data_IF_221304938388
#
_entry.id   IF_221304938388
#
_cell.length_a   1.000
_cell.length_b   1.000
_cell.length_c   1.000
_cell.angle_alpha   90.00
_cell.angle_beta   90.00
_cell.angle_gamma   90.00
#
_symmetry.space_group_name_H-M   'P 1'
#
loop_
_entity.id
_entity.type
_entity.pdbx_description
1 polymer ?
#
# COMPACT_ATOMS: atom_id res chain seq x y z
N UNK A 1 23.90 27.03 -18.12
CA UNK A 1 22.56 27.14 -18.95
C UNK A 1 21.92 28.23 -19.07
N UNK A 2 21.75 28.60 -18.07
CA UNK A 2 20.20 29.93 -17.80
C UNK A 2 20.79 31.31 -18.62
N UNK A 3 22.27 31.39 -18.54
CA UNK A 3 23.36 32.78 -18.76
C UNK A 3 22.36 32.59 -20.88
N UNK A 4 22.71 31.54 -21.12
CA UNK A 4 22.91 31.38 -23.01
C UNK A 4 21.25 32.05 -23.44
N UNK A 5 20.67 31.34 -22.80
CA UNK A 5 18.98 31.13 -23.13
C UNK A 5 18.53 32.71 -22.50
N UNK A 6 19.72 34.16 -21.22
CA UNK A 6 18.76 35.12 -21.17
C UNK A 6 19.75 36.02 -22.58
N UNK A 7 21.26 35.56 -22.76
CA UNK A 7 21.37 36.66 -23.85
C UNK A 7 20.87 36.06 -25.36
N UNK A 8 19.80 34.87 -25.55
CA UNK A 8 19.22 34.47 -26.43
C UNK A 8 18.17 35.30 -26.84
N UNK A 9 16.94 34.85 -25.65
CA UNK A 9 15.74 35.82 -25.57
C UNK A 9 15.11 36.52 -25.12
N UNK A 10 16.62 37.21 -24.55
CA UNK A 10 16.18 38.95 -23.82
C UNK A 10 16.83 39.71 -24.49
N UNK A 11 18.24 39.99 -24.44
CA UNK A 11 18.84 40.68 -25.23
C UNK A 11 20.77 40.28 -25.19
N UNK A 12 21.10 40.28 -26.18
CA UNK A 12 22.41 40.20 -26.64
C UNK A 12 23.30 41.54 -25.89
N UNK A 13 23.13 42.03 -25.02
CA UNK A 13 23.47 43.61 -24.53
C UNK A 13 23.52 43.36 -23.18
N UNK A 14 22.75 42.44 -22.46
CA UNK A 14 22.26 42.29 -20.93
C UNK A 14 23.69 42.04 -20.24
N UNK A 15 23.93 42.59 -19.55
CA UNK A 15 25.24 42.79 -18.61
C UNK A 15 24.98 41.51 -17.22
N UNK A 16 24.81 40.71 -17.47
CA UNK A 16 24.56 39.61 -16.34
C UNK A 16 25.68 38.96 -15.61
N UNK A 17 26.91 39.91 -15.66
CA UNK A 17 27.99 39.68 -15.01
C UNK A 17 27.54 40.41 -13.16
N UNK A 18 27.22 39.26 -12.27
CA UNK A 18 27.13 39.84 -11.10
C UNK A 18 25.61 40.11 -10.78
N UNK A 19 24.86 40.48 -11.79
CA UNK A 19 23.24 41.00 -11.37
C UNK A 19 22.23 39.60 -11.25
N UNK A 20 22.64 38.19 -12.05
CA UNK A 20 21.65 37.50 -11.78
C UNK A 20 22.42 36.62 -10.34
N UNK A 21 21.24 36.80 -9.71
CA UNK A 21 21.22 36.00 -8.39
C UNK A 21 19.66 34.91 -8.78
N UNK A 22 20.32 33.04 -8.94
CA UNK A 22 19.52 31.91 -9.00
C UNK A 22 18.81 32.22 -7.72
N UNK A 23 18.04 32.18 -6.68
CA UNK A 23 17.52 31.94 -5.86
C UNK A 23 16.53 30.67 -6.48
N UNK A 24 17.62 29.52 -6.10
CA UNK A 24 16.62 27.98 -6.40
C UNK A 24 15.54 28.03 -5.41
N UNK A 25 14.73 28.19 -5.63
CA UNK A 25 13.40 27.94 -4.83
C UNK A 25 13.19 26.73 -4.14
N UNK A 26 14.02 26.41 -3.33
CA UNK A 26 13.82 25.28 -2.52
C UNK A 26 12.15 25.31 -2.07
N UNK A 27 11.55 24.27 -2.51
CA UNK A 27 10.09 24.01 -2.19
C UNK A 27 10.65 23.66 -0.97
N UNK A 28 10.31 23.81 0.04
CA UNK A 28 10.43 23.48 1.79
C UNK A 28 10.34 21.97 1.51
N UNK A 29 10.74 20.88 1.21
CA UNK A 29 10.30 19.59 1.57
C UNK A 29 9.81 19.38 2.83
N UNK A 30 8.60 19.03 3.24
CA UNK A 30 7.97 18.43 4.54
C UNK A 30 9.20 17.72 5.06
N UNK A 31 9.72 18.22 6.75
CA UNK A 31 10.52 17.61 7.26
C UNK A 31 10.79 16.00 7.24
N UNK A 32 11.40 15.20 6.92
CA UNK A 32 11.16 13.94 6.64
C UNK A 32 10.28 13.02 7.95
N UNK A 33 10.16 13.86 9.14
CA UNK A 33 9.35 13.27 9.97
C UNK A 33 8.24 13.50 10.23
N UNK A 34 8.03 14.15 8.74
CA UNK A 34 6.24 14.46 9.09
C UNK A 34 5.36 14.22 7.58
N UNK A 35 6.25 12.91 7.07
CA UNK A 35 5.22 12.81 5.65
C UNK A 35 4.21 12.03 6.31
N UNK A 36 2.77 12.42 5.73
CA UNK A 36 1.39 11.76 5.99
C UNK A 36 0.87 12.33 7.22
N UNK A 37 1.32 13.98 8.01
CA UNK A 37 1.05 14.30 9.52
C UNK A 37 -0.59 13.92 9.39
N UNK A 38 -1.60 14.24 8.44
CA UNK A 38 -2.78 13.96 8.61
C UNK A 38 -3.50 12.40 8.19
N UNK A 39 -2.62 11.31 8.63
CA UNK A 39 -2.86 10.57 8.34
C UNK A 39 -2.29 9.19 9.66
N UNK A 40 -4.00 8.81 10.60
CA UNK A 40 -3.84 8.37 11.69
C UNK A 40 -3.31 7.15 11.69
N UNK A 41 -3.17 6.18 10.85
CA UNK A 41 -3.17 5.04 10.94
C UNK A 41 -2.46 4.86 9.21
N UNK A 42 -1.28 4.02 9.55
CA UNK A 42 -0.49 3.63 8.54
C UNK A 42 -0.38 2.16 8.39
N UNK A 43 -0.35 1.25 7.41
CA UNK A 43 -1.21 -0.13 7.48
C UNK A 43 -0.07 -0.45 6.06
N UNK A 44 1.02 -1.46 6.10
CA UNK A 44 2.14 -2.05 5.49
C UNK A 44 1.17 -3.34 4.71
N UNK A 45 0.40 -4.15 3.66
CA UNK A 45 0.12 -4.92 3.39
C UNK A 45 1.24 -5.84 2.61
N UNK A 46 1.22 -6.75 3.05
CA UNK A 46 2.31 -7.46 3.04
C UNK A 46 2.07 -9.19 2.43
N UNK A 47 3.33 -9.83 2.24
CA UNK A 47 3.64 -11.55 1.69
C UNK A 47 5.20 -11.87 1.52
N UNK A 48 4.84 -13.32 2.00
CA UNK A 48 6.39 -13.94 1.63
C UNK A 48 6.27 -14.15 0.39
N UNK A 49 5.49 -14.42 -0.65
CA UNK A 49 5.35 -14.49 -1.87
C UNK A 49 4.10 -14.18 -3.15
N UNK A 50 4.49 -14.09 -4.05
CA UNK A 50 3.55 -13.66 -5.14
C UNK A 50 3.11 -14.50 -5.02
N UNK A 51 1.20 -14.45 -5.70
CA UNK A 51 0.50 -15.39 -6.34
C UNK A 51 -0.79 -15.43 -5.00
N UNK A 52 -0.19 -15.17 -3.91
CA UNK A 52 -1.24 -15.69 -2.95
C UNK A 52 -2.48 -14.38 -2.72
N UNK A 53 -2.53 -13.67 -3.50
CA UNK A 53 -3.85 -12.92 -3.46
C UNK A 53 -3.70 -11.14 -2.59
N UNK A 54 -2.60 -11.05 -2.10
CA UNK A 54 -2.30 -9.66 -1.26
C UNK A 54 -2.88 -8.36 -1.79
N UNK A 55 -2.50 -8.07 -2.90
CA UNK A 55 -3.04 -7.04 -3.85
C UNK A 55 -5.06 -7.46 -3.87
N UNK A 56 -5.83 -8.44 -3.87
CA UNK A 56 -6.97 -8.28 -3.95
C UNK A 56 -7.16 -8.38 -2.29
N UNK A 57 -6.61 -9.01 -1.59
CA UNK A 57 -6.89 -8.07 0.14
C UNK A 57 -6.96 -7.20 0.32
N UNK A 58 -5.69 -5.99 -0.10
CA UNK A 58 -5.25 -4.80 0.00
C UNK A 58 -6.55 -3.81 -0.35
N UNK A 59 -7.16 -4.12 -1.82
CA UNK A 59 -7.89 -3.71 -2.09
C UNK A 59 -9.34 -3.92 -1.34
N UNK A 60 -9.63 -5.23 -1.20
CA UNK A 60 -10.94 -5.28 -0.83
C UNK A 60 -10.72 -4.93 0.65
N UNK A 61 -9.90 -4.90 1.47
CA UNK A 61 -10.01 -4.73 2.68
C UNK A 61 -9.99 -2.62 2.91
N UNK A 62 -9.57 -2.08 2.20
CA UNK A 62 -9.65 -0.81 1.58
C UNK A 62 -11.30 -0.10 1.32
N UNK A 63 -11.85 -1.19 0.87
CA UNK A 63 -12.79 -0.98 0.19
C UNK A 63 -14.13 -0.99 1.45
N UNK A 64 -14.19 -2.65 2.56
CA UNK A 64 -14.19 -2.57 3.84
C UNK A 64 -14.35 -2.00 4.35
N UNK A 65 -13.46 -1.00 4.77
CA UNK A 65 -13.30 -0.08 5.56
C UNK A 65 -13.52 1.48 5.72
N UNK A 66 -13.68 1.68 3.91
CA UNK A 66 -14.22 2.47 3.32
C UNK A 66 -15.77 2.54 3.91
N UNK A 67 -16.13 1.61 3.23
CA UNK A 67 -17.56 0.97 3.75
C UNK A 67 -18.24 1.38 5.10
N UNK A 68 -17.45 1.26 6.14
CA UNK A 68 -17.95 1.04 7.28
C UNK A 68 -17.15 2.45 8.15
N UNK A 69 -17.04 3.43 7.19
CA UNK A 69 -17.46 5.14 6.98
C UNK A 69 -15.69 5.26 7.50
N UNK A 70 -15.16 5.30 7.30
CA UNK A 70 -13.44 5.42 7.05
C UNK A 70 -13.10 6.29 6.10
N UNK A 71 -12.09 7.02 6.54
CA UNK A 71 -11.51 8.03 5.42
C UNK A 71 -10.02 7.06 4.89
N UNK A 72 -10.16 6.73 3.84
CA UNK A 72 -9.00 5.55 3.69
C UNK A 72 -8.52 6.20 2.05
N UNK A 73 -7.20 5.51 2.33
CA UNK A 73 -6.19 6.07 1.45
C UNK A 73 -5.57 4.20 1.53
N UNK A 74 -5.13 4.15 -0.42
CA UNK A 74 -4.12 3.01 -0.61
C UNK A 74 -3.26 3.51 -1.55
N UNK A 75 -1.89 2.84 -1.08
CA UNK A 75 -0.93 3.58 -2.22
C UNK A 75 -0.26 1.74 -2.81
N UNK A 76 -0.77 1.75 -3.93
CA UNK A 76 -0.31 0.83 -5.19
C UNK A 76 1.51 0.98 -5.00
N UNK A 77 2.40 -0.15 -4.23
CA UNK A 77 3.90 0.47 -3.90
C UNK A 77 4.35 -1.17 -5.12
N UNK A 78 3.75 -1.90 -5.87
CA UNK A 78 4.31 -2.88 -6.06
C UNK A 78 4.48 -2.48 -7.85
N UNK A 79 5.54 -1.71 -7.84
CA UNK A 79 6.19 -0.84 -9.00
C UNK A 79 6.07 -2.38 -10.29
N UNK A 80 6.45 -3.28 -9.67
CA UNK A 80 6.80 -4.32 -11.16
C UNK A 80 5.18 -4.92 -11.39
N UNK A 81 4.25 -4.67 -11.06
CA UNK A 81 2.67 -5.36 -11.29
C UNK A 81 1.75 -4.71 -10.16
N UNK A 82 1.81 -3.32 -10.72
CA UNK A 82 0.61 -2.44 -10.28
C UNK A 82 -1.17 -3.14 -10.74
N UNK A 83 -1.52 -3.78 -10.27
CA UNK A 83 -2.88 -3.97 -10.27
C UNK A 83 -3.58 -3.36 -9.41
N UNK A 84 -3.84 -2.43 -8.60
CA UNK A 84 -4.70 -1.98 -7.73
C UNK A 84 -5.56 -0.93 -9.09
N UNK A 85 -5.46 -0.19 -9.86
CA UNK A 85 -5.92 0.81 -10.76
C UNK A 85 -6.65 -0.33 -11.42
N UNK A 86 -6.40 -1.49 -12.10
CA UNK A 86 -7.56 -2.08 -12.38
C UNK A 86 -8.62 -2.66 -11.25
N UNK A 87 -8.14 -2.87 -10.62
CA UNK A 87 -9.22 -3.75 -9.63
C UNK A 87 -10.39 -2.76 -8.95
N UNK A 88 -9.77 -1.48 -8.58
CA UNK A 88 -10.80 -0.08 -8.71
C UNK A 88 -11.20 0.62 -10.04
N UNK A 89 -11.11 -0.40 -11.00
CA UNK A 89 -11.79 0.26 -12.46
C UNK A 89 -11.12 1.74 -12.46
N UNK A 90 -10.20 2.23 -12.35
CA UNK A 90 -9.14 3.58 -12.71
C UNK A 90 -8.30 3.09 -13.60
N UNK A 91 -8.03 2.72 -14.09
CA UNK A 91 -7.02 2.19 -15.60
C UNK A 91 -7.36 3.31 -15.97
N UNK A 92 -8.29 4.01 -16.60
CA UNK A 92 -8.04 4.78 -17.80
C UNK A 92 -7.76 6.37 -16.67
N UNK A 93 -7.81 6.23 -15.49
CA UNK A 93 -7.52 7.64 -14.64
C UNK A 93 -6.33 8.54 -14.74
N UNK A 94 -6.38 9.76 -14.94
CA UNK A 94 -5.18 10.24 -15.03
C UNK A 94 -5.25 11.50 -13.86
N UNK A 95 -4.21 11.41 -12.66
CA UNK A 95 -4.17 11.83 -11.37
C UNK A 95 -3.15 13.20 -11.96
N UNK A 96 -3.80 14.35 -11.78
CA UNK A 96 -3.41 15.80 -12.10
C UNK A 96 -2.60 16.56 -11.03
N UNK A 97 -2.09 17.63 -11.26
CA UNK A 97 -1.79 18.50 -10.17
C UNK A 97 -2.92 19.30 -9.57
N UNK A 98 -3.02 19.49 -8.53
CA UNK A 98 -3.82 20.51 -8.17
C UNK A 98 -3.33 21.37 -6.90
N UNK A 99 -3.71 22.98 -7.00
CA UNK A 99 -2.98 23.78 -5.93
C UNK A 99 -4.12 23.56 -4.68
N UNK A 100 -3.31 23.52 -3.87
CA UNK A 100 -3.54 23.44 -1.88
C UNK A 100 -2.63 24.72 -1.59
N UNK A 101 -3.29 25.00 -0.99
CA UNK A 101 -2.82 26.18 -0.05
C UNK A 101 -1.28 26.86 -0.84
N UNK A 102 -0.98 27.16 -1.85
CA UNK A 102 -0.38 27.67 -2.64
C UNK A 102 0.80 26.63 -2.98
N UNK A 103 0.63 25.30 -2.72
CA UNK A 103 1.44 23.87 -3.03
C UNK A 103 0.87 23.15 -4.34
N UNK A 104 1.72 22.94 -5.48
CA UNK A 104 0.96 21.60 -6.20
C UNK A 104 1.55 20.69 -5.80
N UNK A 105 0.56 19.71 -5.51
CA UNK A 105 0.12 18.41 -5.67
C UNK A 105 -0.86 17.81 -6.32
N UNK A 106 -0.58 16.52 -6.42
CA UNK A 106 -1.02 15.47 -7.20
C UNK A 106 -2.73 15.03 -6.49
N UNK A 107 -3.53 15.34 -7.62
CA UNK A 107 -4.26 14.75 -6.62
C UNK A 107 -4.74 13.37 -6.82
N UNK A 108 -4.99 12.92 -5.65
CA UNK A 108 -5.48 10.83 -5.65
C UNK A 108 -6.58 10.54 -7.10
N UNK A 109 -6.77 9.35 -7.71
CA UNK A 109 -7.71 8.67 -8.06
C UNK A 109 -8.70 8.16 -6.93
N UNK A 110 -9.74 8.76 -7.02
CA UNK A 110 -10.83 8.00 -6.03
C UNK A 110 -11.79 7.05 -6.76
N UNK A 111 -12.39 5.97 -5.97
CA UNK A 111 -13.40 5.54 -6.17
C UNK A 111 -13.90 4.06 -5.04
N UNK A 112 -15.10 4.07 -4.98
CA UNK A 112 -15.62 2.82 -3.36
C UNK A 112 -15.39 4.06 -2.27
N UNK A 113 -15.08 5.42 -2.11
CA UNK A 113 -14.78 6.09 -0.89
C UNK A 113 -13.18 5.35 -0.69
N UNK A 114 -12.75 5.41 -1.55
CA UNK A 114 -10.61 5.21 -1.57
C UNK A 114 -10.34 6.13 -2.28
N UNK A 115 -9.21 6.73 -1.35
CA UNK A 115 -8.31 7.30 -2.36
C UNK A 115 -6.95 6.49 -3.14
N UNK A 116 -6.91 6.38 -4.34
CA UNK A 116 -5.70 5.60 -4.42
C UNK A 116 -4.69 6.51 -5.45
N UNK A 117 -3.28 6.33 -5.16
CA UNK A 117 -1.98 6.47 -6.41
C UNK A 117 -1.58 5.08 -6.34
N UNK A 118 -1.10 4.78 -7.86
CA UNK A 118 -0.75 3.85 -8.31
C UNK A 118 0.82 4.06 -9.09
N UNK A 119 1.81 3.88 -9.18
CA UNK A 119 2.88 3.88 -10.43
C UNK A 119 2.30 3.59 -11.41
N UNK A 120 1.08 2.84 -11.99
CA UNK A 120 0.64 2.12 -13.07
C UNK A 120 -0.33 3.80 -13.39
N UNK A 121 -0.68 4.20 -13.01
CA UNK A 121 -1.41 6.05 -13.49
C UNK A 121 -0.29 6.60 -14.45
N UNK A 122 1.39 6.39 -13.84
CA UNK A 122 2.07 7.02 -14.90
C UNK A 122 2.79 6.54 -16.06
N UNK A 123 2.48 5.03 -16.24
CA UNK A 123 3.35 4.36 -17.04
C UNK A 123 2.75 3.79 -17.83
N UNK A 124 3.29 3.96 -19.30
CA UNK A 124 2.26 3.03 -20.24
C UNK A 124 2.29 1.76 -20.01
N UNK A 125 0.98 1.13 -20.12
CA UNK A 125 0.79 -0.34 -19.97
C UNK A 125 1.31 -1.03 -21.42
N UNK A 126 2.23 -0.23 -21.77
CA UNK A 126 2.83 -1.55 -23.33
C UNK A 126 4.30 -0.61 -23.11
N UNK A 127 4.72 0.11 -22.03
CA UNK A 127 6.36 0.03 -22.20
C UNK A 127 6.76 -0.60 -20.67
N UNK A 128 7.51 -1.18 -21.27
CA UNK A 128 8.86 -1.97 -20.33
C UNK A 128 9.97 -1.18 -19.41
N UNK A 129 9.26 0.01 -18.67
CA UNK A 129 9.55 0.54 -17.74
C UNK A 129 10.52 0.12 -17.32
N UNK A 130 12.12 -0.33 -17.32
CA UNK A 130 12.77 -0.60 -16.45
C UNK A 130 13.43 0.54 -14.80
N UNK A 131 12.76 0.29 -13.82
CA UNK A 131 12.60 0.78 -13.11
C UNK A 131 13.82 -0.14 -12.14
N UNK A 132 15.36 0.93 -11.95
CA UNK A 132 16.31 0.72 -10.84
C UNK A 132 15.43 0.69 -9.43
N UNK A 133 16.01 -0.10 -8.95
CA UNK A 133 15.42 0.16 -7.30
C UNK A 133 15.55 1.65 -6.61
N UNK A 134 16.09 2.57 -6.61
CA UNK A 134 16.32 3.30 -6.74
C UNK A 134 15.60 4.84 -7.12
N UNK A 135 14.91 4.60 -8.49
CA UNK A 135 13.84 5.41 -8.95
C UNK A 135 12.64 4.82 -9.20
N UNK A 136 12.75 3.41 -8.39
CA UNK A 136 11.44 2.98 -7.61
C UNK A 136 11.04 3.83 -6.55
N UNK A 137 12.08 3.26 -5.41
CA UNK A 137 11.91 4.08 -4.44
C UNK A 137 11.79 5.46 -4.40
N UNK A 138 12.47 6.67 -4.99
CA UNK A 138 12.25 7.88 -5.11
C UNK A 138 10.96 8.29 -6.11
N UNK A 139 10.19 7.68 -7.14
CA UNK A 139 8.66 7.46 -7.10
C UNK A 139 7.92 7.12 -6.28
N UNK A 140 7.82 6.37 -5.56
CA UNK A 140 6.96 6.08 -4.20
C UNK A 140 7.15 7.27 -3.24
N UNK A 141 8.36 7.56 -2.62
CA UNK A 141 8.27 8.51 -1.99
C UNK A 141 7.73 9.90 -2.54
N UNK A 142 7.53 10.43 -3.96
CA UNK A 142 6.61 11.55 -4.45
C UNK A 142 5.02 11.15 -4.25
N UNK A 143 4.98 10.10 -4.65
CA UNK A 143 3.42 9.63 -4.46
C UNK A 143 3.19 10.04 -2.86
N UNK A 144 3.79 9.33 -2.25
CA UNK A 144 3.33 9.83 -0.78
C UNK A 144 3.75 10.92 -0.46
N UNK A 145 4.56 12.22 -0.30
CA UNK A 145 4.82 13.08 -0.10
C UNK A 145 4.21 14.37 -1.07
N UNK A 146 4.24 14.49 -2.25
CA UNK A 146 3.85 14.92 -2.94
C UNK A 146 2.36 15.29 -3.50
N UNK A 147 1.19 14.27 -2.64
CA UNK A 147 0.09 13.95 -2.76
C UNK A 147 -0.98 14.33 -2.02
N UNK A 148 -2.02 14.74 -1.94
CA UNK A 148 -2.89 15.29 -1.12
C UNK A 148 -4.05 14.61 -1.04
N UNK A 149 -3.35 13.63 -0.18
CA UNK A 149 -4.03 12.77 0.79
C UNK A 149 -5.16 13.06 1.82
N UNK A 150 -5.04 14.23 2.07
CA UNK A 150 -5.39 14.76 3.11
C UNK A 150 -5.66 13.97 4.41
N UNK A 151 -6.41 14.38 5.03
CA UNK A 151 -6.83 13.57 6.70
C UNK A 151 -7.06 12.20 6.25
N UNK A 152 -6.87 11.28 6.59
CA UNK A 152 -7.58 9.26 6.39
C UNK A 152 -7.13 8.92 8.28
N UNK A 153 -8.15 7.99 8.20
CA UNK A 153 -7.87 7.31 9.19
C UNK A 153 -7.04 6.23 9.22
N UNK A 154 -7.24 5.96 8.15
CA UNK A 154 -6.19 4.65 7.74
C UNK A 154 -6.06 4.51 5.92
N UNK A 155 -4.20 4.96 6.37
CA UNK A 155 -3.71 4.46 4.69
C UNK A 155 -2.94 3.10 4.86
N UNK A 156 -3.81 2.46 3.33
CA UNK A 156 -2.98 1.12 2.91
C UNK A 156 -1.71 1.10 2.23
N UNK A 157 -0.75 0.22 2.66
CA UNK A 157 -0.04 0.30 1.40
C UNK A 157 0.22 -1.43 0.73
N UNK A 158 -0.07 -1.09 -0.43
CA UNK A 158 -0.11 -2.56 -1.26
C UNK A 158 1.74 -2.89 -1.63
N UNK A 159 2.62 -3.53 -0.84
CA UNK A 159 3.66 -3.73 -1.07
C UNK A 159 4.12 -4.90 -1.91
N UNK A 160 5.24 -4.78 -2.63
CA UNK A 160 5.72 -6.06 -3.95
C UNK A 160 5.43 -7.10 -2.88
N UNK A 161 5.26 -7.92 -3.46
CA UNK A 161 5.94 -9.36 -3.01
C UNK A 161 6.98 -9.52 -2.29
N UNK A 162 7.37 -10.62 -1.48
CA UNK A 162 8.67 -10.79 -0.90
C UNK A 162 9.12 -10.50 -0.02
N UNK A 163 10.47 -9.59 -0.16
CA UNK A 163 11.16 -8.91 0.83
C UNK A 163 12.00 -7.79 -0.09
N UNK A 164 11.72 -6.86 -0.64
CA UNK A 164 12.70 -5.65 -1.18
C UNK A 164 13.32 -4.71 -0.81
N UNK A 165 13.93 -3.89 -1.63
CA UNK A 165 14.42 -2.35 -1.44
C UNK A 165 13.57 -1.64 -0.93
N UNK A 166 11.97 -1.61 -1.81
CA UNK A 166 10.58 -1.19 -1.42
C UNK A 166 10.38 -1.16 0.12
N UNK A 167 10.18 -2.24 0.76
CA UNK A 167 10.01 -2.70 1.91
C UNK A 167 10.91 -1.55 3.09
N UNK A 168 12.37 -1.48 3.02
CA UNK A 168 13.03 -1.43 3.46
C UNK A 168 12.71 0.55 3.46
N UNK A 169 12.55 1.12 2.20
CA UNK A 169 12.04 2.39 1.45
C UNK A 169 11.11 2.97 2.77
N UNK A 170 10.26 2.12 3.01
CA UNK A 170 8.61 2.63 2.93
C UNK A 170 8.95 2.61 4.60
N UNK A 171 9.61 1.45 5.63
CA UNK A 171 9.60 1.67 6.69
C UNK A 171 10.50 2.49 7.00
N UNK A 172 11.94 3.13 6.52
CA UNK A 172 12.59 4.33 6.44
C UNK A 172 12.15 5.99 5.95
N UNK A 173 11.20 5.48 5.26
CA UNK A 173 9.90 7.02 4.65
C UNK A 173 8.86 7.31 5.69
N UNK A 174 8.22 6.16 6.26
CA UNK A 174 7.07 6.43 6.92
C UNK A 174 6.91 5.36 8.32
N UNK A 175 6.26 6.15 9.30
CA UNK A 175 6.23 5.59 10.76
C UNK A 175 4.93 4.38 10.58
N UNK A 176 5.33 3.63 10.43
CA UNK A 176 3.80 2.35 9.81
C UNK A 176 3.58 2.08 11.06
N UNK A 177 1.72 2.36 11.28
CA UNK A 177 1.60 1.70 12.12
C UNK A 177 1.22 0.43 12.44
N UNK A 178 1.58 -0.66 11.83
CA UNK A 178 1.66 -1.71 11.98
C UNK A 178 1.68 -2.90 10.36
N UNK A 179 1.98 -3.65 9.84
CA UNK A 179 1.78 -4.59 8.94
C UNK A 179 0.71 -5.95 9.40
N UNK A 180 -0.24 -6.15 8.07
CA UNK A 180 -0.47 -7.37 7.86
C UNK A 180 -0.11 -7.97 6.74
N UNK A 181 -0.01 -9.58 6.93
CA UNK A 181 0.93 -10.56 6.18
C UNK A 181 -0.12 -11.69 5.80
N UNK A 182 -0.27 -11.43 4.04
CA UNK A 182 -0.99 -12.07 3.95
C UNK A 182 -0.53 -13.58 3.10
N UNK A 183 -0.84 -14.98 3.34
CA UNK A 183 -0.67 -15.94 3.15
C UNK A 183 -1.72 -17.09 2.77
N UNK A 184 -1.42 -17.97 1.43
CA UNK A 184 -2.18 -18.99 1.61
C UNK A 184 -1.45 -20.04 2.71
N UNK A 185 -2.68 -21.29 2.70
CA UNK A 185 -2.09 -22.71 4.21
C UNK A 185 -0.97 -23.01 3.37
N UNK A 186 -0.57 -22.96 2.76
CA UNK A 186 0.71 -24.38 1.75
C UNK A 186 1.67 -24.01 2.69
N UNK A 187 2.68 -25.03 2.93
CA UNK A 187 3.98 -25.24 3.91
C UNK A 187 4.87 -23.77 3.16
N UNK A 188 5.32 -24.13 1.96
CA UNK A 188 5.74 -23.11 1.06
C UNK A 188 5.63 -22.11 1.00
N UNK A 189 3.88 -21.36 1.46
CA UNK A 189 4.05 -19.91 1.40
C UNK A 189 4.17 -19.39 3.02
N UNK A 190 3.81 -20.87 3.75
CA UNK A 190 4.07 -20.21 5.01
C UNK A 190 5.53 -19.99 5.56
N UNK A 191 5.93 -20.36 4.90
CA UNK A 191 7.91 -20.26 4.68
C UNK A 191 8.14 -19.32 4.86
N UNK A 192 7.86 -18.74 3.40
CA UNK A 192 8.26 -17.41 3.01
C UNK A 192 7.60 -16.10 3.87
N UNK A 193 5.79 -16.50 4.68
CA UNK A 193 5.12 -15.61 5.09
C UNK A 193 6.02 -15.65 6.36
N UNK A 194 6.82 -16.62 7.19
CA UNK A 194 7.41 -16.36 8.25
C UNK A 194 8.86 -15.21 7.57
N UNK A 195 9.18 -15.33 6.87
CA UNK A 195 10.81 -14.67 6.29
C UNK A 195 10.34 -12.97 6.56
N UNK A 196 8.91 -12.85 5.88
CA UNK A 196 8.23 -11.65 5.84
C UNK A 196 7.73 -10.98 6.94
N UNK A 197 6.84 -11.74 8.04
CA UNK A 197 7.02 -11.11 9.41
C UNK A 197 8.45 -11.01 10.19
N UNK A 198 9.64 -12.08 10.14
CA UNK A 198 10.50 -11.16 10.42
C UNK A 198 11.61 -10.34 10.32
N UNK A 199 10.77 -9.86 8.98
CA UNK A 199 11.77 -8.68 8.19
C UNK A 199 11.21 -7.43 9.30
N UNK A 200 10.08 -7.74 9.44
CA UNK A 200 9.16 -6.31 10.24
C UNK A 200 9.54 -6.35 11.75
N UNK A 201 9.65 -7.32 12.70
CA UNK A 201 9.95 -7.90 13.92
C UNK A 201 11.24 -7.38 14.07
N UNK A 202 12.03 -7.57 13.27
CA UNK A 202 13.52 -7.60 13.45
C UNK A 202 14.44 -5.97 14.05
N UNK A 203 15.18 -6.24 14.93
CA UNK A 203 15.82 -5.11 16.13
C UNK A 203 15.78 -3.96 14.88
N UNK A 204 15.59 -3.65 13.73
CA UNK A 204 16.29 -2.90 12.94
C UNK A 204 15.38 -2.58 12.35
N UNK A 205 14.39 -2.48 12.10
CA UNK A 205 12.59 -1.93 11.69
C UNK A 205 11.96 -2.28 12.70
N UNK A 206 11.62 -2.94 13.62
CA UNK A 206 10.87 -2.70 14.89
C UNK A 206 9.18 -2.41 14.36
N UNK A 207 8.56 -2.86 13.10
CA UNK A 207 7.17 -2.77 12.50
C UNK A 207 6.52 -3.58 13.67
N UNK A 208 5.42 -3.46 14.42
CA UNK A 208 4.52 -4.82 14.73
C UNK A 208 3.51 -5.32 13.66
N UNK A 209 3.44 -6.26 13.99
CA UNK A 209 2.57 -7.55 12.74
C UNK A 209 1.24 -7.13 13.54
N UNK A 210 0.18 -6.71 13.28
CA UNK A 210 -1.04 -6.61 13.51
C UNK A 210 -1.78 -8.19 12.72
N UNK A 211 -1.34 -8.60 12.32
CA UNK A 211 -1.80 -10.16 12.36
C UNK A 211 -1.27 -10.90 10.87
N UNK A 212 -1.88 -12.10 10.92
CA UNK A 212 -1.75 -13.15 9.48
C UNK A 212 -3.22 -13.05 8.69
N UNK A 213 -3.47 -13.11 7.61
CA UNK A 213 -4.92 -12.80 6.75
C UNK A 213 -4.15 -14.78 6.32
N UNK A 214 -5.26 -15.88 6.29
CA UNK A 214 -5.27 -16.63 5.30
C UNK A 214 -6.10 -16.25 3.94
N UNK A 215 -6.00 -16.45 3.28
CA UNK A 215 -6.32 -16.13 1.97
C UNK A 215 -6.43 -17.74 1.26
N UNK A 216 -6.98 -17.98 0.56
CA UNK A 216 -7.34 -18.92 -0.38
C UNK A 216 -7.79 -20.21 0.55
N UNK A 217 -8.23 -19.69 1.91
CA UNK A 217 -8.47 -21.00 3.02
C UNK A 217 -9.05 -22.45 2.83
N UNK A 218 -10.37 -22.10 1.58
CA UNK A 218 -11.12 -23.40 1.46
C UNK A 218 -11.79 -22.67 -0.03
N UNK A 219 -12.25 -24.14 -0.36
CA UNK A 219 -13.33 -23.97 -1.70
C UNK A 219 -14.94 -24.44 -1.47
N UNK A 220 -15.63 -23.62 -1.22
CA UNK A 220 -17.42 -24.64 -1.66
C UNK A 220 -18.10 -24.79 -2.70
N UNK A 221 -18.13 -26.13 -3.51
CA UNK A 221 -19.09 -25.81 -4.62
C UNK A 221 -20.21 -25.05 -4.54
N UNK A 222 -20.94 -24.41 -5.42
CA UNK A 222 -22.19 -24.08 -5.44
C UNK A 222 -22.96 -25.20 -4.94
N UNK A 223 -23.29 -26.27 -5.63
CA UNK A 223 -23.59 -27.55 -5.47
C UNK A 223 -23.86 -28.26 -4.10
N UNK A 224 -22.87 -28.14 -3.46
CA UNK A 224 -22.35 -28.52 -1.98
C UNK A 224 -21.87 -27.32 -1.11
N UNK A 225 -23.22 -26.55 -0.72
CA UNK A 225 -22.76 -25.37 -0.03
C UNK A 225 -22.26 -25.70 1.92
N UNK A 226 -22.61 -26.81 2.11
CA UNK A 226 -22.11 -27.55 3.29
C UNK A 226 -20.60 -27.42 3.53
N UNK A 227 -19.75 -28.14 2.37
CA UNK A 227 -18.99 -28.68 2.13
C UNK A 227 -17.56 -27.68 2.11
N UNK A 228 -15.99 -27.91 2.70
CA UNK A 228 -15.22 -27.13 2.41
C UNK A 228 -13.96 -27.87 2.18
N UNK A 229 -13.48 -28.04 0.78
CA UNK A 229 -12.63 -28.30 0.18
C UNK A 229 -11.06 -27.29 0.79
N UNK A 230 -10.01 -28.47 1.36
CA UNK A 230 -8.90 -27.54 1.90
C UNK A 230 -8.32 -27.75 0.44
N UNK A 231 -8.28 -27.20 -0.44
CA UNK A 231 -6.97 -27.60 -2.24
C UNK A 231 -5.95 -27.26 -1.25
N UNK A 232 -5.20 -26.10 -0.55
CA UNK A 232 -4.06 -25.29 -0.66
C UNK A 232 -3.58 -26.13 0.91
N UNK A 233 -4.58 -27.39 1.79
CA UNK A 233 -3.94 -26.92 3.01
C UNK A 233 -4.86 -26.68 4.02
N UNK A 234 -4.73 -27.07 5.33
CA UNK A 234 -6.06 -26.51 6.44
C UNK A 234 -5.46 -25.67 7.05
N UNK A 235 -6.19 -24.72 7.64
CA UNK A 235 -5.72 -23.69 8.84
C UNK A 235 -3.89 -23.38 8.70
N UNK A 236 -3.07 -23.14 7.45
CA UNK A 236 -1.70 -23.41 7.74
C UNK A 236 -1.52 -21.64 8.73
N UNK A 237 -1.93 -20.88 8.26
CA UNK A 237 -1.76 -19.73 8.92
C UNK A 237 -2.47 -19.26 10.16
N UNK A 238 -3.16 -20.03 10.48
CA UNK A 238 -3.20 -20.24 12.21
C UNK A 238 -2.77 -21.23 12.83
N UNK A 239 -1.58 -21.60 12.14
CA UNK A 239 -0.92 -22.58 12.97
C UNK A 239 -0.04 -22.15 13.00
N UNK A 240 0.58 -20.94 12.19
CA UNK A 240 1.74 -20.07 11.90
C UNK A 240 1.16 -18.70 12.79
N UNK A 241 0.35 -18.58 13.19
CA UNK A 241 -0.26 -17.34 14.04
C UNK A 241 -0.10 -17.98 15.50
N UNK A 242 0.08 -18.98 15.64
CA UNK A 242 0.03 -19.09 17.18
C UNK A 242 1.26 -19.58 17.49
N UNK A 243 1.95 -19.88 16.55
CA UNK A 243 3.53 -20.49 16.65
C UNK A 243 4.58 -19.23 17.18
N UNK A 244 4.21 -18.14 16.52
CA UNK A 244 4.98 -16.66 16.24
C UNK A 244 3.80 -15.48 17.05
N UNK A 245 3.01 -16.19 17.46
CA UNK A 245 2.42 -15.33 18.52
C UNK A 245 1.56 -14.12 17.74
N UNK A 246 1.17 -13.97 16.88
CA UNK A 246 0.55 -13.60 16.29
C UNK A 246 -0.93 -13.24 16.05
N UNK A 247 -1.93 -12.15 16.11
CA UNK A 247 -3.35 -13.00 15.62
C UNK A 247 -3.50 -13.20 14.20
N UNK A 248 -4.45 -14.42 14.21
CA UNK A 248 -5.22 -14.51 12.80
C UNK A 248 -6.46 -13.58 13.00
N UNK A 249 -5.76 -12.84 11.57
CA UNK A 249 -7.21 -11.69 11.19
C UNK A 249 -8.47 -11.88 10.27
N UNK A 250 -8.21 -13.41 9.62
CA UNK A 250 -9.37 -13.22 8.79
C UNK A 250 -8.67 -15.01 7.95
N UNK A 251 -9.54 -14.95 7.27
CA UNK A 251 -9.70 -16.68 6.60
C UNK A 251 -10.64 -15.84 5.29
N UNK A 252 -10.12 -15.80 4.19
CA UNK A 252 -10.68 -16.04 3.24
C UNK A 252 -10.68 -16.37 2.37
N UNK A 253 -11.95 -17.32 1.72
CA UNK A 253 -12.29 -18.70 0.76
C UNK A 253 -12.27 -18.24 -0.76
N UNK A 254 -11.91 -19.31 -1.17
CA UNK A 254 -11.27 -19.20 -2.74
C UNK A 254 -12.82 -18.95 -3.41
N UNK A 255 -13.37 -17.85 -4.11
CA UNK A 255 -14.96 -17.57 -4.63
C UNK A 255 -14.59 -17.27 -5.88
N UNK A 256 -15.21 -17.70 -6.97
CA UNK A 256 -15.26 -17.10 -8.58
C UNK A 256 -15.31 -15.78 -8.53
N UNK A 257 -16.40 -15.28 -7.90
CA UNK A 257 -16.78 -13.44 -7.95
C UNK A 257 -15.64 -12.82 -7.37
N UNK A 258 -14.65 -13.64 -6.36
CA UNK A 258 -13.43 -12.10 -6.45
C UNK A 258 -12.12 -12.23 -7.59
N UNK A 259 -12.18 -13.21 -7.88
CA UNK A 259 -11.52 -13.33 -9.61
C UNK A 259 -12.09 -11.76 -9.90
N UNK A 260 -13.47 -12.43 -10.90
CA UNK A 260 -14.41 -11.79 -11.70
C UNK A 260 -14.09 -10.30 -11.19
N UNK A 261 -14.79 -10.34 -9.82
CA UNK A 261 -14.88 -8.51 -9.26
C UNK A 261 -13.49 -7.83 -9.38
N UNK A 262 -11.95 -8.40 -9.46
CA UNK A 262 -10.57 -7.95 -9.47
C UNK A 262 -10.44 -7.24 -10.90
N UNK A 263 -10.83 -8.33 -12.26
CA UNK A 263 -11.07 -8.19 -13.44
C UNK A 263 -12.12 -7.35 -13.61
N UNK A 264 -12.86 -6.97 -13.24
CA UNK A 264 -14.13 -6.06 -13.75
C UNK A 264 -13.90 -5.02 -13.26
N UNK A 265 -12.81 -4.52 -12.32
CA UNK A 265 -12.30 -3.29 -11.24
C UNK A 265 -13.80 -3.18 -9.89
N UNK A 266 -14.26 -4.19 -9.74
CA UNK A 266 -15.64 -4.49 -8.56
C UNK A 266 -14.93 -5.16 -7.69
N UNK A 267 -14.28 -4.77 -6.09
CA UNK A 267 -14.39 -5.66 -5.39
C UNK A 267 -15.35 -5.78 -4.66
N UNK A 268 -15.36 -6.89 -4.34
CA UNK A 268 -16.68 -8.35 -3.27
C UNK A 268 -17.04 -7.30 -2.25
N UNK A 269 -16.25 -6.61 -1.56
CA UNK A 269 -16.30 -6.26 -0.66
C UNK A 269 -17.86 -5.29 -0.91
N UNK A 270 -17.77 -4.55 -1.58
CA UNK A 270 -19.24 -4.04 -2.18
C UNK A 270 -20.17 -4.41 -2.28
N UNK A 271 -20.45 -5.62 -1.92
CA UNK A 271 -21.60 -6.50 -1.62
C UNK A 271 -21.68 -6.79 -0.76
N UNK A 272 -21.58 -6.44 0.82
CA UNK A 272 -21.51 -6.68 2.32
C UNK A 272 -22.29 -8.15 2.71
N UNK A 273 -23.23 -8.34 1.74
CA UNK A 273 -24.67 -9.38 2.29
C UNK A 273 -23.95 -10.30 1.98
N UNK A 274 -22.80 -10.54 0.57
CA UNK A 274 -22.38 -11.75 0.14
C UNK A 274 -21.48 -12.70 1.58
N UNK A 275 -21.13 -13.83 0.73
CA UNK A 275 -20.45 -14.55 1.96
C UNK A 275 -19.14 -13.87 2.11
N UNK A 276 -18.48 -13.84 0.58
CA UNK A 276 -17.15 -12.77 0.25
C UNK A 276 -17.13 -11.67 1.08
N UNK A 277 -18.25 -10.44 0.97
CA UNK A 277 -18.67 -9.10 1.36
C UNK A 277 -18.10 -8.91 3.49
N UNK A 278 -18.83 -10.43 3.51
CA UNK A 278 -19.02 -10.61 5.09
C UNK A 278 -17.36 -10.92 5.29
N UNK A 279 -16.71 -11.91 4.97
CA UNK A 279 -15.46 -11.92 5.03
C UNK A 279 -14.54 -10.95 5.34
N UNK A 280 -14.83 -10.19 4.17
CA UNK A 280 -13.81 -8.72 4.35
C UNK A 280 -14.00 -7.68 5.66
N UNK A 281 -15.48 -7.18 5.29
CA UNK A 281 -16.22 -6.78 6.92
C UNK A 281 -14.98 -7.47 7.67
N UNK A 282 -15.72 -8.51 8.10
CA UNK A 282 -15.03 -9.08 9.36
C UNK A 282 -13.37 -8.71 9.55
N UNK A 283 -13.05 -9.24 8.48
CA UNK A 283 -11.80 -8.52 8.54
C UNK A 283 -11.25 -7.32 8.55
N UNK A 284 -11.83 -6.57 8.15
CA UNK A 284 -11.65 -4.81 8.57
C UNK A 284 -11.54 -4.93 10.16
N UNK A 285 -12.86 -4.95 10.63
CA UNK A 285 -13.16 -5.22 11.63
C UNK A 285 -11.90 -5.40 13.08
N UNK A 286 -11.56 -6.99 12.35
CA UNK A 286 -10.90 -7.32 13.32
C UNK A 286 -9.54 -6.65 13.08
N UNK A 287 -8.63 -6.23 11.88
CA UNK A 287 -7.60 -5.11 11.61
C UNK A 287 -7.89 -3.82 12.48
N UNK A 288 -9.06 -3.01 12.36
CA UNK A 288 -9.31 -2.23 13.29
C UNK A 288 -8.93 -2.11 14.71
N UNK A 289 -9.64 -3.45 15.28
CA UNK A 289 -9.36 -3.87 16.80
C UNK A 289 -7.87 -4.18 17.25
N UNK A 290 -7.16 -4.57 16.03
CA UNK A 290 -6.19 -5.24 16.50
C UNK A 290 -4.94 -3.55 16.35
N UNK A 291 -5.17 -2.74 15.62
CA UNK A 291 -4.96 -1.49 15.74
C UNK A 291 -5.42 -0.49 16.83
N UNK A 292 -6.26 -0.64 17.34
CA UNK A 292 -6.78 0.05 18.68
C UNK A 292 -6.09 -0.37 19.70
N UNK A 293 -5.68 -1.90 19.48
CA UNK A 293 -5.30 -2.21 20.74
C UNK A 293 -3.37 -2.07 20.79
N UNK A 294 -2.99 -1.98 19.33
CA UNK A 294 -1.45 -1.79 19.48
C UNK A 294 -1.06 -0.45 19.99
N UNK A 295 -2.10 0.41 19.64
CA UNK A 295 -2.38 1.95 19.68
C UNK A 295 -2.15 2.41 21.16
N UNK A 296 -3.44 1.80 22.26
CA UNK A 296 -3.47 1.92 23.44
C UNK A 296 -2.04 1.16 24.11
N UNK A 297 -1.10 0.12 23.63
CA UNK A 297 -0.90 -0.83 24.41
C UNK A 297 0.88 -0.39 24.01
N UNK A 298 1.39 -0.01 22.72
CA UNK A 298 2.48 0.74 22.08
C UNK A 298 2.83 1.37 21.66
N UNK A 299 4.00 2.23 22.26
CA UNK A 299 4.75 2.97 21.83
C UNK A 299 4.17 3.78 20.02
N UNK A 300 3.95 5.12 20.31
CA UNK A 300 3.98 5.48 18.35
C UNK A 300 5.51 4.98 18.07
N UNK A 301 5.26 3.84 16.34
CA UNK A 301 6.14 3.44 15.76
C UNK A 301 6.80 4.71 15.65
N UNK A 302 8.29 4.64 15.22
CA UNK A 302 9.69 5.92 14.76
C UNK A 302 9.97 5.25 13.46
N UNK A 303 9.89 6.25 12.29
CA UNK A 303 10.65 5.46 11.16
C UNK A 303 12.43 5.42 11.13
N UNK A 304 12.41 4.12 10.82
CA UNK A 304 13.64 3.74 10.84
C UNK A 304 15.16 4.26 10.05
N UNK A 305 15.88 4.93 11.03
CA UNK A 305 16.59 5.36 10.93
C UNK A 305 18.45 4.68 10.66
N UNK A 306 18.73 4.55 9.53
CA UNK A 306 19.59 3.69 9.20
C UNK A 306 21.03 4.81 9.33
N UNK A 307 21.57 4.65 10.34
CA UNK A 307 23.26 5.28 10.40
C UNK A 307 23.89 4.49 9.48
N UNK A 308 24.56 5.26 8.28
CA UNK A 308 25.66 4.60 7.57
C UNK A 308 27.00 4.47 8.72
N UNK A 309 27.25 3.49 8.70
CA UNK A 309 29.18 3.37 9.81
C UNK A 309 29.58 3.55 8.63
#
# INVERSE_FOLDING_TARGET
MYKRQILTYVSPEVNIKGNITVKARQLARPEPDKLLPQVKNIIAVSSGKGGVGKSTVAANLAVALALQGYKVGLLDADIFGPSQPKMFNLEEARPYMEEVEGRELIKPAENYGVKMLSIGFFVNKNDAVLWRGAMASNALKQLIGDANWGELDYFLIDLPPGTSDIHLTMVQTLAITGAVVVSTPQEVALADARKGISMFTGDKVNVPVLGLIENMAWFTPAELPENKYYIFGKEGCKRLAEELNVPLLGQIPIVQSICEGGDQGKPVALNPDSITGKAFQELAENVVKQIDYRNEHLAPTERVIVTKK
#
